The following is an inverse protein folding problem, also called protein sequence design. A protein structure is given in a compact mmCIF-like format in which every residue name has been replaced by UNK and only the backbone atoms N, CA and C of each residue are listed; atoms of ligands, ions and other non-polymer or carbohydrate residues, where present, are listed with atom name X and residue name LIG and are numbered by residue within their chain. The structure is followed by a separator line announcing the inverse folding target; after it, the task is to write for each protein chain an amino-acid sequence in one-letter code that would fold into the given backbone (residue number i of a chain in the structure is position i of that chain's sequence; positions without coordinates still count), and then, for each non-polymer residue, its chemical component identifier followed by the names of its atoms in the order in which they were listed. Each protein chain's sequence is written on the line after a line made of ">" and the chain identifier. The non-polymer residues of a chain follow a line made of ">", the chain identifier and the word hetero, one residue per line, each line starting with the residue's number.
data_IF_060964020743
#
_entry.id   IF_060964020743
#
_cell.length_a   1.000
_cell.length_b   1.000
_cell.length_c   1.000
_cell.angle_alpha   90.00
_cell.angle_beta   90.00
_cell.angle_gamma   90.00
#
_symmetry.space_group_name_H-M   'P 1'
#
loop_
_entity.id
_entity.type
_entity.pdbx_description
1 polymer ?
#
# COMPACT_ATOMS: atom_id res chain seq x y z
N UNK A 1 -18.71 24.63 -10.84
CA UNK A 1 -17.41 24.96 -10.09
C UNK A 1 -16.03 23.93 -10.22
N UNK A 2 -16.30 22.83 -9.31
CA UNK A 2 -15.15 21.99 -10.00
C UNK A 2 -14.47 22.13 -11.09
N UNK A 3 -14.76 22.11 -12.26
CA UNK A 3 -14.15 22.88 -13.46
C UNK A 3 -13.30 23.35 -13.33
N UNK A 4 -13.38 24.47 -12.56
CA UNK A 4 -12.40 25.50 -12.48
C UNK A 4 -11.60 25.61 -11.28
N UNK A 5 -12.25 24.90 -10.30
CA UNK A 5 -10.69 24.55 -9.24
C UNK A 5 -9.74 23.69 -10.14
N UNK A 6 -10.26 22.56 -11.03
CA UNK A 6 -9.12 21.43 -11.88
C UNK A 6 -8.49 22.68 -12.76
N UNK A 7 -8.94 23.67 -13.33
CA UNK A 7 -8.12 24.17 -14.23
C UNK A 7 -7.12 25.09 -13.34
N UNK A 8 -7.20 25.59 -12.18
CA UNK A 8 -6.77 26.41 -11.07
C UNK A 8 -5.01 25.49 -10.56
N UNK A 9 -5.65 24.07 -10.27
CA UNK A 9 -4.94 23.34 -9.97
C UNK A 9 -3.68 22.96 -11.34
N UNK A 10 -4.43 22.71 -12.10
CA UNK A 10 -3.63 22.05 -13.14
C UNK A 10 -2.60 23.23 -13.44
N UNK A 11 -3.07 24.68 -13.51
CA UNK A 11 -1.98 25.57 -13.90
C UNK A 11 -0.91 26.03 -12.96
N UNK A 12 -1.34 25.81 -12.00
CA UNK A 12 -0.73 25.94 -10.47
C UNK A 12 0.91 24.71 -10.70
N UNK A 13 0.81 23.13 -10.92
CA UNK A 13 1.27 22.43 -11.17
C UNK A 13 2.27 22.66 -11.91
N UNK A 14 1.69 23.04 -13.61
CA UNK A 14 2.10 23.89 -14.27
C UNK A 14 3.39 24.95 -14.19
N UNK A 15 2.93 25.35 -13.68
CA UNK A 15 4.08 26.78 -12.83
C UNK A 15 4.84 26.34 -12.11
N UNK A 16 4.92 25.36 -11.09
CA UNK A 16 5.76 24.62 -10.45
C UNK A 16 6.70 23.96 -10.69
N UNK A 17 6.31 23.15 -11.95
CA UNK A 17 7.46 22.19 -13.50
C UNK A 17 7.71 23.16 -14.58
N UNK A 18 7.48 24.45 -14.48
CA UNK A 18 8.57 25.59 -15.20
C UNK A 18 9.70 25.99 -14.11
N UNK A 19 9.62 26.42 -13.10
CA UNK A 19 10.21 26.86 -11.98
C UNK A 19 11.31 25.80 -11.86
N UNK A 20 10.83 24.82 -11.85
CA UNK A 20 12.04 23.97 -11.59
C UNK A 20 12.59 23.02 -13.08
N UNK A 21 12.32 24.05 -14.39
CA UNK A 21 13.21 23.68 -15.24
C UNK A 21 12.90 22.46 -16.43
N UNK A 22 11.93 21.66 -15.21
CA UNK A 22 11.60 20.55 -15.99
C UNK A 22 11.34 19.84 -17.04
N UNK A 23 10.45 21.18 -17.10
CA UNK A 23 9.82 21.30 -18.75
C UNK A 23 10.90 21.22 -20.39
N UNK A 24 12.12 21.83 -19.78
CA UNK A 24 13.34 22.15 -20.99
C UNK A 24 14.19 21.03 -20.92
N UNK A 25 13.43 19.71 -20.34
CA UNK A 25 14.53 18.67 -20.09
C UNK A 25 14.20 17.99 -21.53
N UNK A 26 15.33 17.51 -22.55
CA UNK A 26 14.90 16.07 -23.15
C UNK A 26 14.53 15.27 -23.03
N UNK A 27 14.01 14.86 -23.49
CA UNK A 27 12.89 13.43 -22.73
C UNK A 27 13.57 12.39 -22.46
N UNK A 28 14.70 12.19 -23.03
CA UNK A 28 15.81 11.17 -21.95
C UNK A 28 15.93 11.23 -20.37
N UNK A 29 16.40 12.71 -20.16
CA UNK A 29 16.58 13.54 -18.94
C UNK A 29 15.43 13.42 -17.76
N UNK A 30 14.21 13.61 -18.69
CA UNK A 30 12.73 13.74 -17.86
C UNK A 30 12.50 12.21 -17.32
N UNK A 31 12.79 10.62 -18.27
CA UNK A 31 12.27 9.77 -18.08
C UNK A 31 13.59 9.37 -16.64
N UNK A 32 15.37 9.84 -17.37
CA UNK A 32 15.65 9.50 -15.74
C UNK A 32 15.80 10.22 -14.20
N UNK A 33 15.08 10.97 -14.25
CA UNK A 33 14.59 11.92 -13.51
C UNK A 33 13.40 11.55 -12.88
N UNK A 34 12.43 10.85 -13.60
CA UNK A 34 11.58 10.07 -13.31
C UNK A 34 11.93 8.35 -12.72
N UNK A 35 12.49 8.14 -13.24
CA UNK A 35 13.38 7.17 -12.94
C UNK A 35 14.06 7.26 -11.16
N UNK A 36 14.77 8.18 -11.16
CA UNK A 36 15.13 8.42 -9.70
C UNK A 36 14.59 8.74 -9.13
N UNK A 37 13.55 9.42 -9.07
CA UNK A 37 12.62 9.95 -8.37
C UNK A 37 11.96 8.39 -7.24
N UNK A 38 11.36 7.35 -8.39
CA UNK A 38 11.06 6.17 -8.21
C UNK A 38 11.97 5.60 -6.96
N UNK A 39 12.93 5.18 -7.78
CA UNK A 39 14.03 4.44 -7.21
C UNK A 39 14.08 5.62 -5.82
N UNK A 40 14.25 6.52 -5.57
CA UNK A 40 14.49 7.23 -4.37
C UNK A 40 13.58 7.11 -3.13
N UNK A 41 11.97 7.12 -3.48
CA UNK A 41 10.98 6.73 -3.02
C UNK A 41 11.56 5.34 -2.69
N UNK A 42 11.30 4.00 -3.68
CA UNK A 42 11.45 2.77 -3.17
C UNK A 42 12.50 2.67 -2.08
N UNK A 43 13.65 3.74 -2.45
CA UNK A 43 14.89 2.97 -1.10
C UNK A 43 14.31 3.80 0.25
N UNK A 44 13.77 5.16 0.32
CA UNK A 44 13.09 5.74 1.63
C UNK A 44 11.86 5.08 2.15
N UNK A 45 11.38 4.04 1.08
CA UNK A 45 10.12 3.42 2.14
C UNK A 45 11.26 2.56 2.72
N UNK A 46 12.12 1.87 1.87
CA UNK A 46 12.80 0.30 2.39
C UNK A 46 13.75 0.75 3.26
N UNK A 47 14.34 1.51 3.45
CA UNK A 47 14.75 2.37 4.81
C UNK A 47 14.04 2.16 5.53
N UNK A 48 12.77 2.68 5.75
CA UNK A 48 11.75 2.85 6.88
C UNK A 48 11.27 2.13 7.12
N UNK A 49 11.13 0.75 6.68
CA UNK A 49 11.13 -0.49 7.06
C UNK A 49 11.83 -0.93 7.77
N UNK A 50 13.16 -0.96 7.26
CA UNK A 50 14.22 -1.84 7.90
C UNK A 50 14.59 -0.84 9.29
N UNK A 51 13.97 0.30 9.31
CA UNK A 51 14.11 0.99 10.77
C UNK A 51 12.84 0.65 12.29
N UNK A 52 12.17 0.55 11.37
CA UNK A 52 11.00 -0.20 11.92
C UNK A 52 11.16 -1.66 12.80
N UNK A 53 11.49 -2.39 11.59
CA UNK A 53 11.98 -3.79 11.58
C UNK A 53 13.06 -3.80 13.24
N UNK A 54 14.33 -2.51 12.85
CA UNK A 54 14.97 -2.55 14.18
C UNK A 54 14.81 -2.29 15.74
N UNK A 55 13.56 -1.61 15.64
CA UNK A 55 13.28 -0.96 16.96
C UNK A 55 12.25 -1.82 17.49
N UNK A 56 11.50 -2.69 16.44
CA UNK A 56 11.16 -3.91 17.04
C UNK A 56 11.70 -5.17 17.50
N UNK A 57 12.67 -5.03 16.86
CA UNK A 57 13.56 -6.62 17.31
C UNK A 57 14.23 -6.16 18.14
N UNK A 58 14.68 -4.76 18.59
CA UNK A 58 15.31 -4.10 19.73
C UNK A 58 14.23 -4.57 20.91
N UNK A 59 13.44 -4.29 21.33
CA UNK A 59 12.25 -4.42 22.03
C UNK A 59 11.74 -6.31 22.24
N UNK A 60 11.99 -6.73 21.50
CA UNK A 60 11.55 -8.09 21.28
C UNK A 60 13.04 -8.63 21.90
N UNK A 61 14.03 -7.98 22.14
CA UNK A 61 15.43 -8.78 22.71
C UNK A 61 15.36 -8.16 24.07
N UNK A 62 15.08 -7.28 24.39
CA UNK A 62 14.95 -6.16 25.63
C UNK A 62 14.00 -7.04 26.46
N UNK A 63 12.36 -7.40 26.16
CA UNK A 63 11.67 -8.33 26.70
C UNK A 63 12.37 -9.36 27.34
N UNK A 64 13.09 -10.16 26.13
CA UNK A 64 13.35 -11.54 26.26
C UNK A 64 14.99 -11.46 27.54
N UNK A 65 15.42 -10.41 27.67
CA UNK A 65 16.58 -9.80 28.56
C UNK A 65 15.87 -9.92 29.75
N UNK A 66 14.76 -9.30 29.92
CA UNK A 66 14.14 -9.23 30.92
C UNK A 66 13.65 -10.20 31.68
N UNK A 67 12.79 -10.76 30.38
CA UNK A 67 12.02 -12.32 30.55
C UNK A 67 13.26 -13.07 31.42
N UNK A 68 14.75 -13.59 30.69
CA UNK A 68 15.52 -14.43 31.14
C UNK A 68 16.27 -13.93 32.59
N UNK A 69 16.64 -12.62 33.05
CA UNK A 69 17.23 -12.27 33.71
C UNK A 69 16.18 -12.27 35.48
N UNK A 70 14.66 -12.68 35.36
CA UNK A 70 14.07 -12.32 36.30
C UNK A 70 13.71 -13.74 36.78
N UNK A 71 14.26 -13.89 38.09
CA UNK A 71 14.15 -14.78 39.26
C UNK A 71 12.92 -15.18 39.96
N UNK A 72 12.13 -13.62 40.05
CA UNK A 72 10.79 -13.98 40.82
C UNK A 72 9.94 -14.18 39.92
N UNK A 73 8.72 -15.73 40.26
CA UNK A 73 8.10 -16.17 39.41
C UNK A 73 6.43 -15.20 39.01
N UNK A 74 6.61 -14.51 39.74
CA UNK A 74 5.05 -13.72 39.70
C UNK A 74 5.77 -12.64 38.71
N UNK A 75 7.27 -11.83 38.61
CA UNK A 75 7.33 -10.59 37.64
C UNK A 75 7.99 -11.96 36.40
N UNK A 76 8.25 -13.38 36.67
CA UNK A 76 8.51 -14.18 35.31
C UNK A 76 7.19 -14.11 34.38
N UNK A 77 6.15 -14.21 34.63
CA UNK A 77 5.13 -14.18 34.39
C UNK A 77 4.51 -13.20 33.96
N UNK A 78 5.20 -12.19 33.92
CA UNK A 78 4.15 -10.64 34.00
C UNK A 78 5.45 -10.52 32.65
N UNK A 79 6.87 -10.52 32.70
CA UNK A 79 8.09 -10.88 31.60
C UNK A 79 7.58 -11.69 30.36
N UNK A 80 7.20 -12.69 30.40
CA UNK A 80 6.82 -13.60 29.51
C UNK A 80 5.31 -12.58 29.16
N UNK A 81 4.56 -12.53 29.24
CA UNK A 81 3.69 -11.96 28.69
C UNK A 81 3.97 -10.40 28.11
N UNK A 82 5.44 -9.69 28.30
CA UNK A 82 5.52 -9.07 27.50
C UNK A 82 6.33 -9.29 26.52
N UNK A 83 7.13 -10.34 26.47
CA UNK A 83 8.16 -10.31 25.42
C UNK A 83 7.38 -11.55 24.22
N UNK A 84 6.02 -11.94 24.75
CA UNK A 84 4.98 -12.93 23.79
C UNK A 84 3.75 -11.40 23.34
N UNK A 85 4.11 -10.21 23.55
CA UNK A 85 3.10 -9.20 23.04
C UNK A 85 3.72 -8.05 21.95
N UNK A 86 5.47 -8.22 22.88
CA UNK A 86 6.68 -7.84 21.22
C UNK A 86 6.90 -8.48 20.34
N UNK A 87 6.69 -9.70 20.21
CA UNK A 87 6.56 -11.03 19.27
C UNK A 87 5.81 -10.79 18.65
N UNK A 88 4.69 -10.42 18.66
CA UNK A 88 3.42 -10.57 17.99
C UNK A 88 3.52 -8.90 17.44
N UNK A 89 4.08 -7.62 17.94
CA UNK A 89 4.03 -6.74 16.87
C UNK A 89 5.29 -6.82 16.69
N UNK A 90 6.13 -7.26 16.37
CA UNK A 90 7.62 -7.57 15.33
C UNK A 90 6.34 -9.08 14.09
N UNK A 91 5.30 -9.44 14.46
CA UNK A 91 5.23 -10.26 13.35
C UNK A 91 4.05 -9.80 12.70
N UNK A 92 3.45 -8.75 12.86
CA UNK A 92 2.60 -7.83 12.47
C UNK A 92 3.60 -6.73 11.48
N UNK A 93 4.62 -6.44 11.70
CA UNK A 93 5.29 -5.59 11.09
C UNK A 93 5.91 -6.32 9.42
N UNK A 94 6.19 -7.74 10.10
CA UNK A 94 6.60 -8.54 9.28
C UNK A 94 5.87 -9.03 8.21
N UNK A 95 4.16 -8.86 8.49
CA UNK A 95 3.21 -9.41 7.40
C UNK A 95 2.67 -7.96 6.47
N UNK A 96 3.72 -7.14 7.30
CA UNK A 96 3.23 -5.94 6.40
C UNK A 96 3.89 -5.63 4.91
N UNK A 97 5.20 -6.35 4.82
CA UNK A 97 5.98 -6.42 3.98
C UNK A 97 6.06 -7.37 3.26
N UNK A 98 5.47 -8.68 3.24
CA UNK A 98 5.57 -9.60 2.65
C UNK A 98 5.23 -9.72 1.36
N UNK A 99 6.00 -9.53 0.28
CA UNK A 99 6.02 -9.87 -1.18
C UNK A 99 4.43 -10.85 -1.35
N UNK A 100 3.26 -10.43 -1.58
CA UNK A 100 2.31 -11.16 -1.43
C UNK A 100 2.10 -11.31 -3.55
N UNK A 101 1.96 -12.82 -3.38
CA UNK A 101 1.39 -13.34 -5.05
C UNK A 101 0.83 -12.41 -5.88
N UNK A 102 1.21 -12.29 -6.74
CA UNK A 102 0.55 -11.32 -7.96
C UNK A 102 -0.21 -12.00 -8.92
N UNK A 103 -1.52 -11.45 -9.30
CA UNK A 103 -2.81 -12.12 -9.72
C UNK A 103 -1.87 -12.77 -10.90
N UNK A 104 -2.82 -13.94 -11.44
CA UNK A 104 -2.54 -14.49 -12.55
C UNK A 104 -3.06 -13.45 -14.05
N UNK A 105 -4.22 -12.67 -13.80
CA UNK A 105 -5.02 -11.74 -14.45
C UNK A 105 -5.74 -10.91 -13.80
N UNK A 106 -6.98 -10.35 -14.42
CA UNK A 106 -7.87 -9.47 -14.20
C UNK A 106 -8.94 -9.87 -13.79
N UNK A 107 -8.81 -11.15 -13.44
CA UNK A 107 -10.09 -11.66 -13.05
C UNK A 107 -9.96 -12.34 -11.24
N UNK A 108 -8.79 -13.08 -11.20
CA UNK A 108 -8.25 -13.19 -9.68
C UNK A 108 -7.77 -12.48 -8.56
N UNK A 109 -7.24 -10.93 -9.11
CA UNK A 109 -6.64 -9.98 -8.32
C UNK A 109 -8.06 -10.22 -6.80
N UNK A 110 -6.82 -9.54 -5.95
CA UNK A 110 -6.87 -9.34 -4.69
C UNK A 110 -6.75 -8.13 -3.75
N UNK A 111 -7.49 -7.28 -3.18
CA UNK A 111 -7.06 -6.60 -2.06
C UNK A 111 -5.55 -6.73 -1.43
N UNK A 112 -4.70 -5.98 -1.73
CA UNK A 112 -3.13 -6.20 -0.82
C UNK A 112 -3.34 -5.13 0.55
N UNK A 113 -3.77 -3.97 0.20
CA UNK A 113 -3.97 -3.14 1.28
C UNK A 113 -4.68 -2.08 1.34
N UNK A 114 -5.50 -1.69 2.63
CA UNK A 114 -6.31 -0.67 2.47
C UNK A 114 -6.04 0.65 3.34
N UNK A 115 -5.59 1.55 2.51
CA UNK A 115 -5.57 2.84 3.14
C UNK A 115 -6.43 3.55 3.17
N UNK A 116 -7.23 3.51 4.73
CA UNK A 116 -8.32 4.55 5.36
C UNK A 116 -7.99 6.04 5.33
N UNK A 117 -7.12 6.66 5.24
CA UNK A 117 -6.38 7.79 5.23
C UNK A 117 -6.81 8.66 3.93
N UNK A 118 -6.41 8.00 3.25
CA UNK A 118 -6.29 8.28 1.01
C UNK A 118 -7.78 7.83 0.89
N UNK A 119 -8.40 6.55 1.66
CA UNK A 119 -9.30 5.87 0.85
C UNK A 119 -8.91 5.07 -0.05
N UNK A 120 -7.90 4.41 -0.22
CA UNK A 120 -7.57 4.13 -1.28
C UNK A 120 -7.01 2.74 -1.01
N UNK A 121 -7.03 1.53 -2.06
CA UNK A 121 -7.31 0.43 -1.98
C UNK A 121 -5.82 0.09 -2.71
N UNK A 122 -5.14 -1.14 -2.46
CA UNK A 122 -3.46 -1.32 -3.21
C UNK A 122 -4.04 -3.04 -3.87
N UNK A 123 -4.14 -3.39 -4.86
CA UNK A 123 -4.39 -4.38 -5.44
C UNK A 123 -3.01 -5.48 -6.13
N UNK A 124 -3.02 -6.35 -5.92
CA UNK A 124 -1.70 -7.45 -6.56
C UNK A 124 -2.05 -7.70 -8.16
N UNK A 125 -2.56 -6.39 -8.60
CA UNK A 125 -2.60 -6.60 -10.10
C UNK A 125 -1.89 -5.28 -10.50
N UNK A 126 -1.16 -5.32 -12.17
CA UNK A 126 -0.47 -4.06 -12.38
C UNK A 126 -0.46 -4.63 -13.64
N UNK A 127 0.59 -3.64 -14.60
CA UNK A 127 0.56 -3.60 -16.05
C UNK A 127 0.89 -4.69 -16.71
N UNK A 128 1.39 -5.91 -15.97
CA UNK A 128 1.81 -7.44 -16.55
C UNK A 128 0.66 -8.01 -16.37
N UNK A 129 -0.50 -8.02 -16.15
CA UNK A 129 -1.69 -8.77 -15.75
C UNK A 129 -2.46 -7.93 -16.52
N UNK A 130 -2.64 -6.67 -17.25
CA UNK A 130 -3.00 -6.12 -18.46
C UNK A 130 -4.03 -4.86 -17.88
N UNK A 131 -3.64 -4.15 -16.47
CA UNK A 131 -4.80 -3.71 -15.99
C UNK A 131 -4.05 -2.03 -16.69
N UNK A 132 -5.15 -1.18 -16.19
CA UNK A 132 -4.78 0.09 -17.02
C UNK A 132 -5.53 1.24 -15.75
N UNK A 133 -4.89 2.47 -15.74
CA UNK A 133 -5.28 3.39 -15.44
C UNK A 133 -7.16 3.73 -15.93
N UNK A 134 -7.65 4.31 -14.60
CA UNK A 134 -9.06 4.08 -15.51
C UNK A 134 -10.20 3.11 -15.40
N UNK A 135 -9.53 1.53 -15.56
CA UNK A 135 -10.25 0.81 -15.26
C UNK A 135 -10.93 -0.10 -14.32
N UNK A 136 -12.59 0.26 -14.79
CA UNK A 136 -13.45 -0.23 -13.30
C UNK A 136 -13.35 -1.79 -12.86
N UNK A 137 -13.42 -2.19 -11.94
CA UNK A 137 -13.14 -3.31 -11.13
C UNK A 137 -14.28 -3.85 -10.26
N UNK A 138 -15.36 -4.98 -9.89
CA UNK A 138 -16.17 -5.28 -8.62
C UNK A 138 -14.85 -5.55 -8.02
N UNK A 139 -15.19 -5.75 -6.49
CA UNK A 139 -15.28 -6.02 -5.32
C UNK A 139 -16.38 -6.81 -4.61
N UNK A 140 -15.48 -8.21 -4.35
CA UNK A 140 -16.45 -9.64 -4.38
C UNK A 140 -16.00 -10.09 -2.75
N UNK A 141 -16.79 -10.56 -1.78
CA UNK A 141 -16.32 -11.17 -0.61
C UNK A 141 -17.23 -12.67 -1.01
N UNK A 142 -16.50 -13.66 -1.50
CA UNK A 142 -17.16 -14.49 -1.48
C UNK A 142 -17.98 -14.32 -3.23
N UNK A 143 -19.82 -14.71 -3.08
CA UNK A 143 -19.91 -14.75 -4.24
C UNK A 143 -20.88 -13.28 -4.11
N UNK A 144 -20.94 -12.79 -2.57
CA UNK A 144 -21.40 -10.84 -2.78
C UNK A 144 -20.58 -10.09 -2.92
N UNK A 145 -21.29 -9.16 -4.11
CA UNK A 145 -20.39 -7.85 -4.75
C UNK A 145 -20.77 -6.57 -3.22
N UNK A 146 -19.68 -6.55 -2.92
CA UNK A 146 -19.27 -5.37 -2.20
C UNK A 146 -19.53 -3.58 -2.84
N UNK A 147 -18.64 -3.74 -3.86
CA UNK A 147 -19.14 -2.81 -4.83
C UNK A 147 -18.01 -2.49 -5.53
N UNK A 148 -17.71 -1.26 -6.43
CA UNK A 148 -16.82 -1.41 -7.34
C UNK A 148 -15.47 0.09 -7.21
N UNK A 149 -14.67 -0.11 -7.75
CA UNK A 149 -13.98 0.21 -7.52
C UNK A 149 -12.27 0.94 -8.98
N UNK A 150 -12.20 1.71 -9.06
CA UNK A 150 -11.22 2.44 -10.63
C UNK A 150 -9.80 2.34 -10.00
N UNK A 151 -8.90 2.23 -11.29
CA UNK A 151 -7.83 1.76 -10.90
C UNK A 151 -7.14 3.21 -11.38
N UNK A 152 -6.38 3.89 -9.75
CA UNK A 152 -6.26 5.71 -10.19
C UNK A 152 -4.63 5.30 -11.09
N UNK A 153 -3.91 4.53 -10.28
CA UNK A 153 -2.24 4.35 -10.20
C UNK A 153 -1.70 2.99 -10.70
N UNK A 154 -1.40 2.36 -11.77
CA UNK A 154 -0.88 1.90 -12.38
C UNK A 154 0.44 0.74 -12.65
N UNK A 155 1.16 0.11 -11.59
CA UNK A 155 2.23 -0.33 -11.86
C UNK A 155 3.03 -1.36 -12.20
N UNK A 156 4.38 -1.80 -12.42
CA UNK A 156 4.30 -3.14 -13.38
C UNK A 156 3.49 -4.46 -12.25
N UNK A 157 3.30 -5.01 -11.38
CA UNK A 157 2.85 -5.46 -10.43
C UNK A 157 1.99 -5.73 -9.46
N UNK A 158 1.30 -4.54 -9.20
CA UNK A 158 0.76 -3.44 -8.09
C UNK A 158 -0.07 -2.09 -8.86
N UNK A 159 -1.26 -1.83 -8.35
CA UNK A 159 -2.47 -0.86 -8.80
C UNK A 159 -3.15 -0.38 -7.30
N UNK A 160 -2.90 1.37 -7.41
CA UNK A 160 -3.16 1.67 -6.80
C UNK A 160 -5.32 2.10 -7.28
N UNK A 161 -6.47 1.56 -6.33
CA UNK A 161 -7.87 1.48 -6.66
C UNK A 161 -8.59 2.53 -6.13
N UNK A 162 -9.39 3.47 -6.35
CA UNK A 162 -10.63 3.92 -5.32
C UNK A 162 -11.82 2.99 -5.60
N UNK A 163 -12.39 2.77 -4.46
CA UNK A 163 -13.97 2.19 -3.91
C UNK A 163 -14.56 3.21 -4.54
N UNK A 164 -15.56 2.61 -4.94
CA UNK A 164 -16.91 3.48 -5.65
C UNK A 164 -17.54 2.61 -5.45
N UNK A 165 -18.97 3.23 -5.45
CA UNK A 165 -20.52 2.23 -4.80
C UNK A 165 -20.16 1.39 -3.99
N UNK A 166 -19.66 1.29 -2.60
CA UNK A 166 -19.80 0.29 -1.85
C UNK A 166 -21.04 0.02 -1.38
N UNK A 167 -21.66 -1.02 -0.87
CA UNK A 167 -22.60 -1.38 -0.46
C UNK A 167 -22.50 -0.63 0.97
N UNK A 168 -23.66 -0.34 1.61
CA UNK A 168 -24.21 0.83 3.28
C UNK A 168 -23.43 -0.40 3.84
N UNK A 169 -22.36 0.14 4.79
CA UNK A 169 -22.02 -0.53 6.23
C UNK A 169 -21.16 -1.56 5.66
N UNK A 170 -20.36 -1.17 4.22
CA UNK A 170 -19.56 -2.36 4.02
C UNK A 170 -18.04 -1.89 4.24
N UNK A 171 -17.20 -2.37 5.02
CA UNK A 171 -15.81 -2.32 4.77
C UNK A 171 -14.98 -3.11 4.10
N UNK A 172 -13.81 -3.03 3.22
CA UNK A 172 -13.84 -3.25 1.94
C UNK A 172 -12.57 -3.99 3.39
N UNK A 173 -12.06 -5.33 3.20
CA UNK A 173 -10.70 -5.88 3.79
C UNK A 173 -9.53 -6.78 3.21
N UNK A 174 -8.82 -7.05 3.52
CA UNK A 174 -7.02 -7.77 3.06
C UNK A 174 -7.64 -8.86 2.80
N UNK A 175 -7.87 -9.21 1.52
CA UNK A 175 -8.26 -10.34 0.66
C UNK A 175 -9.15 -10.51 0.35
N UNK A 176 -10.30 -9.37 -0.20
CA UNK A 176 -11.27 -9.43 -1.07
C UNK A 176 -10.90 -9.28 -2.38
N UNK A 177 -12.00 -10.31 -2.93
CA UNK A 177 -11.35 -10.54 -4.17
C UNK A 177 -11.83 -9.53 -5.74
N UNK A 178 -11.07 -9.47 -6.52
CA UNK A 178 -11.10 -8.33 -7.50
C UNK A 178 -11.43 -8.35 -8.55
N UNK A 179 -12.50 -8.23 -9.05
CA UNK A 179 -12.54 -8.66 -11.02
C UNK A 179 -12.75 -7.49 -12.02
N UNK A 180 -12.08 -7.36 -13.61
CA UNK A 180 -12.57 -6.87 -14.37
C UNK A 180 -14.00 -6.49 -14.49
N UNK A 181 -14.93 -5.47 -14.32
CA UNK A 181 -15.91 -5.26 -14.65
C UNK A 181 -15.72 -5.15 -16.37
N UNK A 182 -16.38 -6.54 -17.36
CA UNK A 182 -16.64 -6.99 -18.72
C UNK A 182 -17.51 -5.70 -18.73
N UNK A 183 -17.35 -4.59 -19.28
CA UNK A 183 -18.05 -3.93 -20.02
C UNK A 183 -18.40 -5.11 -21.87
N UNK A 184 -19.71 -5.52 -21.90
CA UNK A 184 -20.29 -6.16 -23.32
C UNK A 184 -20.59 -5.12 -23.76
#
# INVERSE_FOLDING_TARGET
>A
AEARAYREAWLELQRRDEVLGVATLSNDVRDSHEQVSRLSGELIRAERFSKEMTEQMKRVMEAASQWAGESLPAKKAAARAEFESAKRALAEVEKKNQPRAVASGLTDAQVVAVDREQQALVLNLGLRQGAKEGMPFRILRGDKVLGSCRLLEVRELVSAGLPEELAEGVQIQVGDRVSVLAQK
#
